data_IF_290289428316
#
_entry.id   IF_290289428316
#
_cell.length_a   1.000
_cell.length_b   1.000
_cell.length_c   1.000
_cell.angle_alpha   90.00
_cell.angle_beta   90.00
_cell.angle_gamma   90.00
#
_symmetry.space_group_name_H-M   'P 1'
#
loop_
_entity.id
_entity.type
_entity.pdbx_description
1 polymer ?
#
# COMPACT_ATOMS: atom_id res chain seq x y z
N UNK A 1 11.03 10.41 15.83
CA UNK A 1 11.22 10.47 14.23
C UNK A 1 9.94 10.29 13.08
N UNK A 2 9.99 11.27 12.69
CA UNK A 2 9.33 11.87 11.71
C UNK A 2 8.24 10.36 10.44
N UNK A 3 7.61 10.48 10.17
CA UNK A 3 6.99 9.25 9.76
C UNK A 3 7.78 9.53 7.93
N UNK A 4 8.49 9.06 7.39
CA UNK A 4 8.73 8.62 6.03
C UNK A 4 7.07 8.89 5.20
N UNK A 5 7.25 10.22 4.49
CA UNK A 5 6.25 10.56 3.12
C UNK A 5 6.45 10.42 2.38
N UNK A 6 5.53 9.89 1.06
CA UNK A 6 5.91 9.26 -0.27
C UNK A 6 4.81 9.19 -1.44
N UNK A 7 5.04 10.26 -1.95
CA UNK A 7 4.66 10.03 -3.40
C UNK A 7 3.66 9.06 -3.80
N UNK A 8 3.06 9.21 -4.72
CA UNK A 8 2.19 8.17 -4.84
C UNK A 8 3.18 7.12 -6.19
N UNK A 9 3.74 7.55 -7.00
CA UNK A 9 4.67 6.99 -8.03
C UNK A 9 5.58 6.15 -7.08
N UNK A 10 6.07 7.23 -6.61
CA UNK A 10 7.42 6.32 -4.89
C UNK A 10 7.32 5.08 -4.34
N UNK A 11 5.80 5.58 -4.08
CA UNK A 11 5.34 4.49 -2.36
C UNK A 11 4.88 3.18 -3.41
N UNK A 12 4.54 3.45 -4.82
CA UNK A 12 4.29 2.23 -5.83
C UNK A 12 5.17 1.59 -6.17
N UNK A 13 6.46 2.00 -6.20
CA UNK A 13 7.88 1.28 -6.55
C UNK A 13 7.97 0.75 -5.36
N UNK A 14 8.21 1.40 -4.19
CA UNK A 14 7.97 0.48 -3.01
C UNK A 14 7.42 -0.96 -2.76
N UNK A 15 6.13 -0.49 -2.95
CA UNK A 15 5.07 -1.43 -2.61
C UNK A 15 5.32 -2.86 -3.50
N UNK A 16 5.54 -2.21 -5.00
CA UNK A 16 6.11 -3.14 -6.15
C UNK A 16 7.50 -4.14 -5.61
N UNK A 17 8.00 -3.49 -5.22
CA UNK A 17 9.61 -3.93 -4.83
C UNK A 17 9.13 -5.18 -3.48
N UNK A 18 8.74 -4.77 -2.48
CA UNK A 18 7.89 -5.23 -1.30
C UNK A 18 7.13 -6.71 -2.13
N UNK A 19 6.67 -6.52 -2.94
CA UNK A 19 5.21 -7.63 -3.64
C UNK A 19 6.70 -8.81 -3.82
N UNK A 20 7.50 -8.46 -4.02
CA UNK A 20 8.45 -9.60 -4.44
C UNK A 20 8.45 -10.94 -3.38
N UNK A 21 8.93 -10.51 -2.33
CA UNK A 21 8.54 -11.07 -0.85
C UNK A 21 10.39 -11.36 -0.68
N UNK A 22 11.15 -11.03 -1.42
CA UNK A 22 12.20 -10.65 -1.27
C UNK A 22 12.78 -10.13 0.24
N UNK A 23 13.84 -10.60 0.98
CA UNK A 23 14.50 -9.57 2.07
C UNK A 23 14.43 -7.54 1.66
N UNK A 24 14.19 -6.99 2.85
CA UNK A 24 14.30 -5.91 2.44
C UNK A 24 15.57 -5.14 2.39
N UNK A 25 16.61 -5.48 3.01
CA UNK A 25 18.11 -5.00 2.79
C UNK A 25 18.62 -5.67 1.07
N UNK A 26 17.91 -6.82 1.02
CA UNK A 26 18.04 -7.57 -0.93
C UNK A 26 17.30 -6.38 -2.14
N UNK A 27 16.50 -6.06 -1.49
CA UNK A 27 15.27 -5.29 -2.50
C UNK A 27 16.33 -3.70 -2.80
N UNK A 28 16.96 -2.97 -1.14
CA UNK A 28 17.40 -2.09 -1.42
C UNK A 28 18.52 -1.72 -2.20
N UNK A 29 19.44 -3.10 -1.90
CA UNK A 29 20.75 -3.36 -2.35
C UNK A 29 20.40 -3.75 -4.26
N UNK A 30 19.57 -4.37 -4.88
CA UNK A 30 18.83 -4.02 -6.56
C UNK A 30 18.43 -3.00 -6.73
N UNK A 31 18.03 -2.00 -6.08
CA UNK A 31 17.72 -0.73 -6.60
C UNK A 31 18.44 0.24 -6.73
N UNK A 32 19.83 0.43 -5.43
CA UNK A 32 20.80 1.01 -5.72
C UNK A 32 21.36 0.50 -6.66
N UNK A 33 21.77 -0.71 -7.38
CA UNK A 33 22.61 -1.41 -7.96
C UNK A 33 22.43 -1.52 -9.55
N UNK A 34 20.85 -0.72 -9.61
CA UNK A 34 20.30 -0.52 -10.61
C UNK A 34 20.04 -2.19 -11.17
N UNK A 35 19.72 -3.54 -10.57
CA UNK A 35 19.48 -4.72 -11.35
C UNK A 35 18.73 -4.92 -10.49
N UNK A 36 17.62 -4.56 -11.49
CA UNK A 36 15.64 -4.91 -10.85
C UNK A 36 15.39 -6.05 -11.25
N UNK A 37 15.80 -6.64 -12.23
CA UNK A 37 15.48 -8.17 -12.37
C UNK A 37 15.24 -8.99 -11.25
N UNK A 38 15.81 -9.66 -10.75
CA UNK A 38 15.95 -10.51 -9.63
C UNK A 38 14.42 -9.86 -8.44
N UNK A 39 14.03 -9.02 -8.67
CA UNK A 39 12.90 -7.77 -7.90
C UNK A 39 11.91 -7.61 -9.13
N UNK A 40 11.53 -8.00 -10.24
CA UNK A 40 10.38 -7.60 -11.00
C UNK A 40 9.82 -9.06 -11.36
N UNK A 41 10.97 -10.32 -11.93
CA UNK A 41 10.79 -12.00 -11.93
C UNK A 41 9.47 -11.67 -10.91
N UNK A 42 9.51 -11.73 -10.10
CA UNK A 42 8.92 -11.81 -8.40
C UNK A 42 7.59 -11.25 -8.41
N UNK A 43 7.20 -9.79 -8.61
CA UNK A 43 6.83 -8.40 -8.07
C UNK A 43 5.29 -8.82 -9.10
N UNK A 44 4.24 -8.26 -8.37
CA UNK A 44 3.28 -7.99 -8.87
C UNK A 44 3.08 -7.25 -10.17
N UNK A 45 3.93 -6.33 -10.35
CA UNK A 45 4.01 -5.52 -11.48
C UNK A 45 5.34 -5.56 -12.11
N UNK A 46 5.50 -6.58 -13.15
CA UNK A 46 6.96 -6.70 -13.72
C UNK A 46 7.22 -5.88 -14.59
N UNK A 47 6.51 -5.57 -15.44
CA UNK A 47 6.68 -4.36 -16.51
C UNK A 47 6.88 -2.18 -15.58
N UNK A 48 6.78 -2.67 -14.93
CA UNK A 48 6.96 -1.39 -13.52
C UNK A 48 8.54 -1.38 -14.00
N UNK A 49 8.53 0.20 -14.61
CA UNK A 49 10.05 1.17 -15.03
C UNK A 49 10.56 1.76 -12.91
N UNK A 50 11.42 0.80 -12.77
CA UNK A 50 12.26 0.85 -11.37
C UNK A 50 12.90 1.81 -11.31
N UNK A 51 14.13 2.43 -12.95
CA UNK A 51 14.98 3.92 -13.04
C UNK A 51 13.85 4.57 -13.13
N UNK A 52 12.69 5.15 -13.79
CA UNK A 52 11.70 6.39 -14.02
C UNK A 52 11.47 6.55 -12.50
N UNK A 53 10.90 5.35 -11.52
CA UNK A 53 10.35 5.59 -10.14
C UNK A 53 11.75 6.13 -9.02
N UNK A 54 12.75 5.90 -9.31
CA UNK A 54 13.73 5.99 -8.44
C UNK A 54 14.35 7.54 -8.92
N UNK A 55 13.95 7.57 -10.19
CA UNK A 55 14.67 9.12 -10.66
C UNK A 55 13.67 10.26 -9.93
N UNK A 56 12.08 9.97 -10.46
CA UNK A 56 10.88 10.31 -9.72
C UNK A 56 11.27 10.79 -8.12
N UNK A 57 11.70 9.55 -7.58
CA UNK A 57 11.96 9.63 -5.92
C UNK A 57 13.32 10.78 -5.44
N UNK A 58 14.58 10.49 -6.56
CA UNK A 58 15.08 12.03 -6.40
C UNK A 58 14.46 12.99 -6.96
N UNK A 59 13.92 13.74 -7.73
CA UNK A 59 13.28 14.79 -7.96
C UNK A 59 11.65 15.03 -6.53
N UNK A 60 11.42 14.91 -6.50
CA UNK A 60 10.59 14.62 -5.05
C UNK A 60 11.30 14.35 -4.04
N UNK A 61 12.66 14.16 -3.77
CA UNK A 61 12.69 14.44 -2.32
C UNK A 61 12.61 13.06 -1.58
N UNK A 62 11.78 12.16 -1.94
CA UNK A 62 11.22 11.15 -1.41
C UNK A 62 12.04 9.81 -0.97
N UNK A 63 12.57 9.57 0.59
CA UNK A 63 13.26 8.69 0.83
C UNK A 63 12.49 7.15 0.67
N UNK A 64 12.80 6.57 -0.38
CA UNK A 64 12.43 5.09 -0.88
C UNK A 64 12.83 4.09 0.61
N UNK A 65 14.21 4.18 0.44
CA UNK A 65 15.05 3.59 1.36
C UNK A 65 14.71 3.44 2.65
N UNK A 66 14.37 4.37 3.26
CA UNK A 66 14.07 4.62 4.85
C UNK A 66 12.55 3.88 4.64
N UNK A 67 11.68 4.30 3.72
CA UNK A 67 10.54 3.79 3.70
C UNK A 67 10.38 2.19 3.32
N UNK A 68 11.80 1.53 2.66
CA UNK A 68 11.65 -0.16 2.32
C UNK A 68 11.70 -0.42 3.93
N UNK A 69 12.65 0.45 5.02
CA UNK A 69 13.13 -0.33 6.12
C UNK A 69 12.21 -0.03 7.24
N UNK A 70 11.85 1.52 7.65
CA UNK A 70 10.27 1.52 8.22
C UNK A 70 9.36 1.87 7.57
N UNK A 71 7.74 2.13 8.38
CA UNK A 71 6.62 2.31 7.97
C UNK A 71 6.75 3.84 7.05
N UNK A 72 6.08 4.02 6.35
CA UNK A 72 5.54 4.71 5.39
C UNK A 72 4.37 5.29 5.13
N UNK A 73 3.66 6.92 5.16
CA UNK A 73 2.38 6.96 4.50
C UNK A 73 2.52 8.07 3.20
N UNK A 74 1.87 7.80 2.53
CA UNK A 74 1.39 8.20 1.55
C UNK A 74 1.10 9.91 1.49
N UNK A 75 1.80 10.90 0.92
CA UNK A 75 1.93 12.28 0.95
C UNK A 75 0.22 12.72 0.61
N UNK A 76 -0.11 11.96 -1.00
CA UNK A 76 -1.56 12.09 -1.61
C UNK A 76 -2.02 10.77 -1.91
N UNK A 77 -2.85 10.47 -1.41
CA UNK A 77 -3.58 8.96 -2.25
C UNK A 77 -4.78 9.25 -2.77
N UNK A 78 -5.50 9.07 -4.06
CA UNK A 78 -6.71 8.79 -4.82
C UNK A 78 -7.05 7.72 -4.65
N UNK A 79 -8.64 7.76 -4.93
CA UNK A 79 -9.24 6.36 -4.78
C UNK A 79 -8.83 5.54 -5.32
N UNK A 80 -8.56 5.40 -7.03
CA UNK A 80 -7.74 4.74 -7.72
C UNK A 80 -6.31 4.37 -7.19
N UNK A 81 -5.50 4.95 -6.52
CA UNK A 81 -4.00 4.82 -5.82
C UNK A 81 -4.39 3.93 -4.69
N UNK A 82 -5.74 4.26 -3.39
CA UNK A 82 -5.99 3.27 -2.90
C UNK A 82 -6.15 1.88 -3.74
N UNK A 83 -7.23 1.93 -4.44
CA UNK A 83 -7.41 -0.15 -5.24
C UNK A 83 -6.07 -0.47 -5.21
N UNK A 84 -4.83 0.42 -5.80
CA UNK A 84 -4.33 0.17 -5.99
C UNK A 84 -2.86 -0.54 -5.08
N UNK A 85 -3.32 0.45 -3.94
CA UNK A 85 -2.51 -0.23 -2.77
C UNK A 85 -3.03 -1.20 -1.63
N UNK A 86 -4.55 -1.59 -2.34
CA UNK A 86 -5.12 -2.88 -1.33
C UNK A 86 -4.54 -3.75 -2.37
N UNK A 87 -4.94 -4.05 -3.68
CA UNK A 87 -3.89 -4.95 -4.96
C UNK A 87 -2.47 -5.34 -4.24
N UNK A 88 -1.63 -4.32 -3.90
CA UNK A 88 -0.58 -4.68 -3.72
C UNK A 88 0.21 -4.95 -2.65
N UNK A 89 -0.46 -4.37 -1.77
CA UNK A 89 0.27 -4.39 -0.38
C UNK A 89 -0.93 -5.60 0.28
N UNK A 90 -1.88 -5.97 0.12
CA UNK A 90 -3.26 -6.62 0.73
C UNK A 90 -3.81 -8.16 -0.28
N UNK A 91 -3.63 -8.02 -1.60
CA UNK A 91 -4.02 -8.21 -2.25
C UNK A 91 -5.51 -8.61 -2.80
N UNK A 92 -6.22 -7.33 -2.61
CA UNK A 92 -7.67 -7.19 -2.08
C UNK A 92 -8.02 -6.25 -3.62
N UNK A 93 -9.21 -7.07 -4.52
CA UNK A 93 -9.57 -6.42 -5.43
C UNK A 93 -10.92 -6.09 -5.40
N UNK A 94 -11.35 -4.93 -6.44
CA UNK A 94 -12.58 -4.47 -6.37
C UNK A 94 -13.78 -5.52 -6.77
N UNK A 95 -15.09 -5.62 -6.94
CA UNK A 95 -16.11 -6.97 -6.85
C UNK A 95 -15.58 -7.88 -6.50
N UNK A 96 -14.77 -8.23 -5.70
CA UNK A 96 -14.29 -9.30 -5.62
C UNK A 96 -14.08 -9.41 -3.98
N UNK A 97 -13.19 -8.11 -3.09
CA UNK A 97 -13.16 -8.18 -2.12
C UNK A 97 -13.36 -7.46 -1.03
N UNK A 98 -14.64 -6.28 -1.74
CA UNK A 98 -15.06 -5.00 -1.43
C UNK A 98 -15.65 -4.45 -2.47
N UNK A 99 -16.76 -3.44 -2.41
CA UNK A 99 -17.41 -3.05 -3.04
C UNK A 99 -17.04 -1.30 -3.11
N UNK A 100 -16.89 -0.51 -4.26
CA UNK A 100 -16.56 1.19 -4.24
C UNK A 100 -18.06 1.63 -4.78
N UNK A 101 -18.36 2.04 -3.55
CA UNK A 101 -19.42 3.00 -3.74
C UNK A 101 -19.10 4.66 -3.63
N UNK A 102 -19.05 5.37 -4.94
CA UNK A 102 -18.46 6.99 -4.81
C UNK A 102 -17.26 6.82 -4.65
N UNK A 103 -17.03 7.72 -3.33
CA UNK A 103 -15.31 7.90 -3.05
C UNK A 103 -15.47 6.91 -1.83
N UNK A 104 -15.83 5.73 -1.76
CA UNK A 104 -15.67 5.15 -0.11
C UNK A 104 -15.86 3.94 -0.67
N UNK A 105 -14.98 2.78 0.00
CA UNK A 105 -14.91 1.24 0.16
C UNK A 105 -15.43 0.80 1.00
N UNK A 106 -16.66 -0.14 0.75
CA UNK A 106 -16.98 -0.61 1.40
C UNK A 106 -17.09 -2.31 1.71
N UNK A 107 -17.02 -3.01 3.01
CA UNK A 107 -16.85 -4.72 3.04
C UNK A 107 -15.86 -5.38 2.68
N UNK A 108 -14.92 -3.86 2.92
CA UNK A 108 -13.52 -4.50 2.91
C UNK A 108 -12.95 -5.78 3.64
N UNK A 109 -12.40 -6.75 3.89
CA UNK A 109 -12.40 -8.16 4.47
C UNK A 109 -10.77 -7.68 4.46
N UNK A 110 -10.55 -7.13 5.88
CA UNK A 110 -9.05 -7.84 6.17
C UNK A 110 -8.48 -8.08 7.74
N UNK A 111 -7.51 -8.97 7.15
CA UNK A 111 -6.67 -9.56 8.60
C UNK A 111 -6.70 -8.45 9.85
N UNK A 112 -6.76 -9.06 10.90
CA UNK A 112 -6.73 -7.71 11.98
C UNK A 112 -5.64 -7.33 12.40
N UNK A 113 -4.39 -8.26 12.05
CA UNK A 113 -3.05 -7.73 12.21
C UNK A 113 -2.74 -6.81 11.13
N UNK A 114 -3.42 -6.39 10.00
CA UNK A 114 -3.23 -5.94 9.00
C UNK A 114 -4.09 -4.23 8.89
N UNK A 115 -4.77 -4.46 9.71
CA UNK A 115 -5.65 -3.08 9.97
C UNK A 115 -4.89 -1.59 10.10
N UNK A 116 -3.54 -1.76 11.28
CA UNK A 116 -2.72 -0.97 11.44
C UNK A 116 -2.34 -0.47 10.67
N UNK A 117 -1.75 -1.35 9.45
CA UNK A 117 -0.65 -1.04 8.36
C UNK A 117 -1.50 -0.19 7.59
N UNK A 118 -2.53 -0.52 7.23
CA UNK A 118 -3.70 -0.10 6.52
C UNK A 118 -3.88 1.61 7.00
N UNK A 119 -4.44 1.65 8.12
CA UNK A 119 -4.47 2.86 8.91
C UNK A 119 -3.53 3.85 8.68
N UNK A 120 -2.15 3.39 9.13
CA UNK A 120 -0.76 4.05 8.95
C UNK A 120 -1.00 4.24 7.47
N UNK A 121 -0.82 4.04 5.83
CA UNK A 121 -0.21 4.13 4.82
C UNK A 121 -1.66 4.90 4.35
N UNK A 122 -2.51 5.17 5.05
CA UNK A 122 -3.45 6.01 4.51
C UNK A 122 -4.19 7.27 5.02
N UNK A 123 -3.49 7.17 6.13
CA UNK A 123 -3.93 8.13 7.60
C UNK A 123 -3.79 9.58 7.09
N UNK A 124 -3.62 10.03 5.91
CA UNK A 124 -3.90 11.43 5.53
C UNK A 124 -4.69 11.69 4.70
N UNK A 125 -5.52 10.99 3.93
CA UNK A 125 -6.73 11.15 3.71
C UNK A 125 -7.91 9.98 3.17
N UNK A 126 -7.48 9.23 3.79
CA UNK A 126 -9.02 8.37 4.35
C UNK A 126 -9.05 7.86 5.81
N UNK A 127 -10.14 7.95 6.43
CA UNK A 127 -10.54 7.15 7.62
C UNK A 127 -10.33 5.49 7.03
N UNK A 128 -9.70 4.68 8.30
CA UNK A 128 -10.45 2.72 8.25
C UNK A 128 -11.20 3.09 9.04
N UNK A 129 -13.03 2.64 9.16
CA UNK A 129 -13.42 2.53 10.32
C UNK A 129 -14.12 1.22 10.04
N UNK A 130 -13.73 -0.16 11.50
CA UNK A 130 -14.00 -0.79 11.22
C UNK A 130 -15.62 -1.11 11.76
N UNK A 131 -16.15 -2.18 10.40
CA UNK A 131 -17.61 -2.47 10.95
C UNK A 131 -18.23 -3.74 11.43
N UNK A 132 -18.34 -3.15 13.02
CA UNK A 132 -18.90 -3.99 13.75
C UNK A 132 -20.17 -4.77 12.51
N UNK A 133 -19.70 -6.12 12.61
CA UNK A 133 -21.08 -6.94 12.34
C UNK A 133 -22.18 -6.95 13.19
N UNK A 134 -23.08 -7.00 13.58
CA UNK A 134 -24.25 -6.73 13.66
C UNK A 134 -24.62 -8.17 14.50
N UNK A 135 -24.51 -8.69 13.54
CA UNK A 135 -24.91 -10.35 13.68
C UNK A 135 -23.36 -11.38 14.13
N UNK A 136 -23.91 -11.82 15.29
CA UNK A 136 -23.25 -12.30 16.42
C UNK A 136 -22.49 -13.45 15.86
N UNK A 137 -21.48 -13.49 15.06
CA UNK A 137 -20.64 -14.49 14.47
C UNK A 137 -19.20 -14.60 14.72
N UNK A 138 -18.38 -14.51 15.67
CA UNK A 138 -17.25 -14.23 15.96
C UNK A 138 -16.58 -15.28 15.41
N UNK A 139 -16.64 -15.38 13.98
CA UNK A 139 -15.39 -16.70 13.19
C UNK A 139 -14.35 -15.48 13.44
N UNK A 140 -13.08 -15.65 14.25
CA UNK A 140 -12.19 -14.92 14.21
C UNK A 140 -11.17 -14.91 13.14
N UNK A 141 -11.42 -15.17 11.98
CA UNK A 141 -10.78 -14.77 10.85
C UNK A 141 -10.36 -13.80 10.03
N UNK A 142 -11.31 -12.72 9.58
CA UNK A 142 -11.35 -11.30 9.26
C UNK A 142 -11.95 -10.31 9.68
N UNK A 143 -11.32 -9.21 9.98
CA UNK A 143 -12.33 -7.41 9.94
C UNK A 143 -12.71 -7.01 8.67
N UNK A 144 -13.98 -6.48 8.62
CA UNK A 144 -14.41 -5.86 7.96
C UNK A 144 -14.81 -4.30 7.97
N UNK A 145 -13.64 -3.67 7.15
CA UNK A 145 -13.48 -2.29 7.08
C UNK A 145 -14.69 -1.83 6.07
N UNK A 146 -14.68 -0.24 6.31
CA UNK A 146 -15.18 0.84 5.22
C UNK A 146 -14.06 1.63 5.18
N UNK A 147 -13.70 2.32 4.12
CA UNK A 147 -12.72 3.40 3.74
C UNK A 147 -13.31 4.20 3.17
N UNK A 148 -13.24 5.88 3.67
CA UNK A 148 -14.24 6.89 3.30
C UNK A 148 -12.79 8.14 3.73
N UNK A 149 -13.31 9.04 2.73
CA UNK A 149 -12.44 10.47 2.75
C UNK A 149 -12.60 10.84 4.06
N UNK A 150 -11.63 11.63 4.68
CA UNK A 150 -11.15 12.35 5.71
C UNK A 150 -12.26 13.79 6.00
N UNK A 151 -12.39 14.45 4.44
CA UNK A 151 -12.67 15.71 4.19
C UNK A 151 -13.44 16.11 3.04
N UNK A 152 -15.13 15.98 3.24
CA UNK A 152 -15.88 15.29 2.36
C UNK A 152 -16.52 17.29 2.29
#
# INVERSE_FOLDING_TARGET
MGQVLLSIPVAFLVENALSSGESKEFIIDCLRQGNYAPLLEKSKDPDMDFADRLKTAEEMGDDWEEAIRNDYVFKFLHINGLKRLLRFRFGKEVDHDYIQENLTLRQLSIEPDKIETLRLLVSRQWNVIEENDITGEKTGQRTTVRLELKYQ
#
